data_IF_342124531022
#
_entry.id   IF_342124531022
#
_cell.length_a   1.000
_cell.length_b   1.000
_cell.length_c   1.000
_cell.angle_alpha   90.00
_cell.angle_beta   90.00
_cell.angle_gamma   90.00
#
_symmetry.space_group_name_H-M   'P 1'
#
loop_
_entity.id
_entity.type
_entity.pdbx_description
1 polymer ?
#
# COMPACT_ATOMS: atom_id res chain seq x y z
N UNK A 1 3.93 -4.32 -7.39
CA UNK A 1 2.16 -3.02 -7.65
C UNK A 1 3.21 -2.78 -9.49
N UNK A 2 4.42 -2.52 -9.17
CA UNK A 2 5.09 -2.33 -10.71
C UNK A 2 4.93 -3.46 -11.60
N UNK A 3 5.36 -4.09 -11.13
CA UNK A 3 5.35 -5.92 -12.56
C UNK A 3 3.94 -6.11 -12.70
N UNK A 4 3.12 -6.10 -11.76
CA UNK A 4 1.63 -6.08 -12.23
C UNK A 4 1.38 -5.43 -13.80
N UNK A 5 1.23 -3.87 -13.23
CA UNK A 5 1.19 -3.55 -14.32
C UNK A 5 1.83 -3.43 -15.83
N UNK A 6 3.25 -3.90 -15.49
CA UNK A 6 4.19 -3.93 -17.08
C UNK A 6 3.63 -5.44 -17.09
N UNK A 7 3.42 -6.34 -16.87
CA UNK A 7 3.14 -7.92 -16.94
C UNK A 7 1.38 -7.73 -18.17
N UNK A 8 0.85 -6.86 -17.98
CA UNK A 8 -0.60 -6.61 -18.30
C UNK A 8 -0.58 -5.65 -19.66
N UNK A 9 0.38 -4.94 -19.77
CA UNK A 9 0.69 -3.89 -20.87
C UNK A 9 0.06 -4.38 -22.61
N UNK A 10 -0.53 -3.25 -22.97
CA UNK A 10 -0.76 -3.66 -24.25
C UNK A 10 0.78 -4.07 -24.83
N UNK A 11 0.72 -4.73 -26.37
CA UNK A 11 1.86 -4.55 -27.32
C UNK A 11 2.00 -3.56 -27.93
N UNK A 12 1.55 -2.47 -27.93
CA UNK A 12 1.25 -1.36 -28.55
C UNK A 12 2.17 0.03 -27.65
N UNK A 13 2.40 -0.74 -26.44
CA UNK A 13 2.91 0.44 -25.41
C UNK A 13 4.09 -0.17 -25.04
N UNK A 14 4.81 0.69 -25.23
CA UNK A 14 6.51 0.53 -24.90
C UNK A 14 6.82 1.28 -23.93
N UNK A 15 7.87 1.08 -23.03
CA UNK A 15 8.36 1.86 -22.00
C UNK A 15 9.75 2.17 -22.48
N UNK A 16 9.94 3.63 -22.12
CA UNK A 16 11.03 4.70 -23.05
C UNK A 16 11.05 5.27 -22.43
N UNK A 17 12.65 5.98 -22.16
CA UNK A 17 13.02 7.12 -21.19
C UNK A 17 13.14 8.20 -21.63
N UNK A 18 12.70 8.62 -23.26
CA UNK A 18 12.19 9.56 -23.92
C UNK A 18 10.26 9.46 -24.16
N UNK A 19 9.79 8.58 -22.84
CA UNK A 19 7.97 8.95 -23.36
C UNK A 19 7.62 10.42 -22.95
N UNK A 20 6.56 10.99 -23.18
CA UNK A 20 6.22 12.19 -22.87
C UNK A 20 5.42 11.62 -21.39
N UNK A 21 5.04 11.15 -21.20
CA UNK A 21 4.49 10.68 -19.61
C UNK A 21 5.53 9.82 -19.16
N UNK A 22 5.74 10.00 -17.81
CA UNK A 22 6.83 10.14 -16.60
C UNK A 22 5.62 9.37 -15.45
N UNK A 23 5.85 8.14 -15.08
CA UNK A 23 4.97 7.39 -13.94
C UNK A 23 6.19 7.12 -13.17
N UNK A 24 5.60 7.84 -11.82
CA UNK A 24 6.83 7.54 -10.43
C UNK A 24 5.42 6.78 -9.40
N UNK A 25 6.45 5.62 -9.04
CA UNK A 25 5.24 4.38 -8.20
C UNK A 25 6.29 4.29 -6.96
N UNK A 26 5.67 5.61 -6.06
CA UNK A 26 6.07 5.40 -4.94
C UNK A 26 5.53 6.26 -3.65
N UNK A 27 6.11 6.68 -2.31
CA UNK A 27 5.96 7.64 -1.69
C UNK A 27 6.14 9.06 -2.22
N UNK A 28 5.23 10.21 -2.20
CA UNK A 28 5.67 11.37 -2.72
C UNK A 28 7.26 11.60 -2.52
N UNK A 29 7.70 11.85 -2.99
CA UNK A 29 9.01 12.91 -2.81
C UNK A 29 9.56 13.64 -4.01
N UNK A 30 10.63 14.64 -4.10
CA UNK A 30 11.31 15.31 -5.06
C UNK A 30 11.33 14.14 -7.00
N UNK A 31 10.60 14.33 -7.43
CA UNK A 31 10.88 13.73 -8.89
C UNK A 31 12.17 13.56 -9.42
N UNK A 32 12.59 12.60 -9.47
CA UNK A 32 14.13 12.50 -10.31
C UNK A 32 13.87 11.54 -11.43
N UNK A 33 15.17 11.96 -12.32
CA UNK A 33 15.13 10.78 -13.21
C UNK A 33 13.87 11.14 -14.47
N UNK A 34 13.17 12.23 -14.23
CA UNK A 34 12.43 12.47 -15.75
C UNK A 34 13.04 13.80 -16.38
N UNK A 35 12.75 13.72 -17.61
CA UNK A 35 13.29 14.54 -19.01
C UNK A 35 12.33 15.84 -18.45
N UNK A 36 12.76 17.09 -19.10
CA UNK A 36 11.85 18.07 -19.82
C UNK A 36 10.65 18.34 -19.96
N UNK A 37 9.67 18.72 -19.61
CA UNK A 37 8.26 18.44 -20.87
C UNK A 37 7.85 17.46 -20.63
N UNK A 38 8.23 15.98 -19.74
CA UNK A 38 7.42 15.03 -19.21
C UNK A 38 5.93 15.59 -18.79
N UNK A 39 4.86 15.00 -19.01
CA UNK A 39 3.74 14.62 -17.50
C UNK A 39 4.24 13.95 -16.42
N UNK A 40 4.35 14.46 -15.54
CA UNK A 40 4.87 13.77 -14.41
C UNK A 40 3.83 13.41 -13.34
N UNK A 41 3.61 11.95 -13.25
CA UNK A 41 2.63 11.28 -12.86
C UNK A 41 3.08 10.82 -11.47
N UNK A 42 2.34 11.01 -9.78
CA UNK A 42 2.68 10.12 -8.69
C UNK A 42 1.51 9.21 -8.64
N UNK A 43 2.19 7.54 -8.40
CA UNK A 43 1.11 6.62 -8.33
C UNK A 43 1.05 6.74 -6.78
N UNK A 44 0.37 6.86 -6.29
CA UNK A 44 0.78 6.70 -4.62
C UNK A 44 -0.37 6.38 -3.70
N UNK A 45 -0.28 6.14 -1.89
CA UNK A 45 -1.42 6.08 -1.67
C UNK A 45 -1.16 6.12 0.14
N UNK A 46 -2.38 6.26 1.30
CA UNK A 46 -1.77 6.35 2.12
C UNK A 46 -3.34 5.76 2.96
N UNK A 47 -2.95 5.60 4.02
CA UNK A 47 -3.49 4.68 5.28
C UNK A 47 -4.30 5.35 6.79
N UNK A 48 -4.16 6.70 6.68
CA UNK A 48 -4.96 7.02 6.98
C UNK A 48 -5.78 8.49 7.00
N UNK A 49 -6.37 9.06 7.74
CA UNK A 49 -7.48 10.18 7.51
C UNK A 49 -6.65 11.84 6.86
N UNK A 50 -4.99 11.16 7.72
CA UNK A 50 -4.22 13.31 7.03
C UNK A 50 -3.20 12.57 6.57
N UNK A 51 -2.69 13.43 5.56
CA UNK A 51 -1.14 13.39 4.49
C UNK A 51 -0.05 13.66 5.90
N UNK A 52 0.66 12.87 5.62
CA UNK A 52 2.27 13.55 6.15
C UNK A 52 2.38 14.51 5.52
N UNK A 53 3.28 15.69 6.46
CA UNK A 53 3.94 17.26 5.78
C UNK A 53 4.44 16.40 4.90
N UNK A 54 5.42 15.36 4.99
CA UNK A 54 6.61 15.34 4.01
C UNK A 54 5.54 15.02 2.61
N UNK A 55 4.59 14.26 2.54
CA UNK A 55 4.06 14.14 1.40
C UNK A 55 3.31 15.32 1.03
N UNK A 56 2.59 16.14 1.23
CA UNK A 56 1.84 17.14 0.92
C UNK A 56 2.89 18.29 0.50
N UNK A 57 4.56 18.49 1.05
CA UNK A 57 5.63 19.07 0.34
C UNK A 57 5.55 18.52 -1.36
N UNK A 58 5.51 17.32 -1.42
CA UNK A 58 6.13 16.95 -3.02
C UNK A 58 4.78 16.96 -4.09
N UNK A 59 3.53 17.11 -3.60
CA UNK A 59 2.73 16.92 -4.24
C UNK A 59 2.06 17.90 -5.63
N UNK A 60 2.88 19.31 -5.27
CA UNK A 60 2.53 20.03 -6.54
C UNK A 60 3.83 20.04 -7.20
N UNK A 61 4.81 18.84 -6.87
CA UNK A 61 5.82 19.14 -8.48
C UNK A 61 5.02 18.04 -9.48
N UNK A 62 4.15 17.50 -9.08
CA UNK A 62 3.45 16.46 -10.18
C UNK A 62 2.21 16.60 -11.01
N UNK A 63 2.44 16.85 -12.19
CA UNK A 63 1.09 16.95 -13.14
C UNK A 63 -0.04 16.20 -12.66
N UNK A 64 -0.04 15.33 -11.97
CA UNK A 64 -1.18 14.15 -11.68
C UNK A 64 -0.89 13.43 -10.81
N UNK A 65 -2.08 12.86 -9.90
CA UNK A 65 -1.63 11.67 -9.00
C UNK A 65 -2.25 10.76 -8.80
N UNK A 66 -2.42 9.43 -9.05
CA UNK A 66 -2.97 8.34 -9.16
C UNK A 66 -2.85 7.38 -8.08
N UNK A 67 -4.01 7.18 -7.55
CA UNK A 67 -4.40 6.58 -6.20
C UNK A 67 -4.85 5.36 -6.62
N UNK A 68 -5.15 4.66 -5.50
CA UNK A 68 -5.19 3.38 -5.54
C UNK A 68 -6.88 2.67 -5.43
N UNK A 69 -7.61 3.91 -4.66
CA UNK A 69 -9.51 3.56 -4.03
C UNK A 69 -9.44 5.13 -3.63
N UNK A 70 -11.11 5.18 -3.34
CA UNK A 70 -11.92 6.52 -3.39
C UNK A 70 -10.91 7.01 -2.41
N UNK A 71 -11.21 6.00 -1.19
CA UNK A 71 -10.45 7.00 -0.16
C UNK A 71 -9.57 7.87 -0.13
N UNK A 72 -8.08 6.87 -0.97
CA UNK A 72 -7.10 7.78 -1.08
C UNK A 72 -7.77 9.12 -2.10
N UNK A 73 -8.30 8.67 -3.01
CA UNK A 73 -8.91 10.36 -3.99
C UNK A 73 -9.34 11.05 -2.96
N UNK A 74 -10.25 11.16 -2.44
CA UNK A 74 -10.63 11.78 -1.22
C UNK A 74 -9.37 12.73 -0.47
N UNK A 75 -8.62 12.10 -0.33
CA UNK A 75 -7.34 12.63 0.45
C UNK A 75 -6.37 13.38 0.01
N UNK A 76 -6.16 12.64 -0.92
CA UNK A 76 -5.16 13.63 -2.04
C UNK A 76 -5.75 14.95 -2.44
N UNK A 77 -6.97 14.65 -3.02
CA UNK A 77 -7.75 15.87 -3.10
C UNK A 77 -8.01 16.97 -2.60
N UNK A 78 -7.47 16.87 -1.13
CA UNK A 78 -7.61 18.21 -0.35
C UNK A 78 -6.22 18.91 -0.31
N UNK A 79 -5.26 18.80 -1.28
CA UNK A 79 -4.04 18.53 -1.59
C UNK A 79 -3.41 19.14 -2.95
N UNK A 80 -4.47 17.92 -3.89
CA UNK A 80 -3.83 18.17 -5.49
C UNK A 80 -5.31 18.43 -6.29
N UNK A 81 -5.00 19.14 -7.80
CA UNK A 81 -6.23 19.05 -8.16
C UNK A 81 -6.40 17.74 -9.45
N UNK A 82 -5.26 17.49 -9.77
CA UNK A 82 -6.01 16.00 -10.68
C UNK A 82 -5.37 14.99 -9.73
N UNK A 83 -6.50 14.18 -9.00
CA UNK A 83 -6.26 12.96 -8.61
C UNK A 83 -7.40 11.79 -8.93
N UNK A 84 -6.96 10.80 -9.74
CA UNK A 84 -7.50 9.85 -10.09
C UNK A 84 -7.14 8.67 -9.90
N UNK A 85 -8.35 7.68 -9.79
CA UNK A 85 -8.54 6.40 -8.92
C UNK A 85 -7.92 4.94 -10.48
N UNK A 86 -6.95 4.56 -9.58
CA UNK A 86 -6.46 3.49 -10.67
C UNK A 86 -5.97 2.48 -10.03
N UNK A 87 -7.34 1.55 -9.53
CA UNK A 87 -7.19 0.44 -8.59
C UNK A 87 -6.23 -0.54 -9.21
N UNK A 88 -5.40 -1.47 -8.13
CA UNK A 88 -4.35 -2.34 -8.34
C UNK A 88 -4.95 -3.94 -8.69
N UNK A 89 -4.19 -4.66 -8.97
CA UNK A 89 -5.30 -5.91 -9.73
C UNK A 89 -4.65 -7.29 -9.06
N UNK A 90 -4.88 -8.31 -9.65
CA UNK A 90 -4.58 -9.71 -9.06
C UNK A 90 -4.03 -10.16 -10.29
N UNK A 91 -3.61 -11.46 -10.96
CA UNK A 91 -3.79 -12.44 -11.60
C UNK A 91 -4.40 -13.43 -10.97
N UNK A 92 -5.81 -13.32 -11.91
CA UNK A 92 -6.54 -14.63 -11.36
C UNK A 92 -6.22 -15.85 -11.93
N UNK A 93 -5.64 -16.02 -12.69
CA UNK A 93 -5.09 -17.50 -13.24
C UNK A 93 -3.43 -17.63 -12.06
N UNK A 94 -3.52 -16.90 -11.86
CA UNK A 94 -1.96 -17.12 -11.12
C UNK A 94 -2.69 -17.60 -9.61
N UNK A 95 -3.22 -16.32 -8.96
CA UNK A 95 -4.62 -16.55 -7.50
C UNK A 95 -5.75 -17.31 -7.71
N UNK A 96 -5.00 -18.99 -8.16
CA UNK A 96 -6.13 -19.60 -8.08
C UNK A 96 -5.52 -21.38 -7.45
N UNK A 97 -7.04 -21.85 -7.60
CA UNK A 97 -6.44 -23.70 -7.61
C UNK A 97 -6.20 -23.71 -5.51
N UNK A 98 -7.03 -23.01 -5.09
CA UNK A 98 -7.42 -23.44 -3.74
C UNK A 98 -7.86 -24.56 -3.65
N UNK A 99 -7.16 -25.44 -2.90
CA UNK A 99 -7.97 -26.72 -2.20
C UNK A 99 -7.34 -26.69 -0.96
N UNK A 100 -8.71 -26.99 0.25
CA UNK A 100 -8.89 -27.00 1.32
C UNK A 100 -7.51 -28.29 2.14
N UNK A 101 -6.99 -27.52 3.00
CA UNK A 101 -5.62 -28.59 3.40
C UNK A 101 -6.73 -29.49 4.85
N UNK A 102 -5.96 -30.34 5.08
CA UNK A 102 -6.23 -31.31 6.36
C UNK A 102 -5.84 -30.48 7.54
N UNK A 103 -6.25 -31.15 8.70
CA UNK A 103 -5.93 -30.42 10.36
C UNK A 103 -4.84 -30.25 10.43
N UNK A 104 -4.58 -29.48 11.25
CA UNK A 104 -5.03 -28.40 12.46
C UNK A 104 -6.16 -27.57 11.51
N UNK A 105 -7.07 -26.72 11.68
CA UNK A 105 -8.09 -25.80 11.36
C UNK A 105 -6.78 -24.30 11.22
N UNK A 106 -6.21 -23.79 10.20
CA UNK A 106 -5.57 -22.66 10.33
C UNK A 106 -6.07 -21.50 10.10
N UNK A 107 -5.72 -20.36 10.99
CA UNK A 107 -6.22 -18.82 10.35
C UNK A 107 -4.73 -18.21 9.58
N UNK A 108 -4.87 -17.55 8.65
CA UNK A 108 -3.58 -16.59 8.22
C UNK A 108 -3.79 -15.20 8.70
N UNK A 109 -2.70 -14.73 9.00
CA UNK A 109 -2.95 -13.15 8.54
C UNK A 109 -1.21 -12.39 8.17
N UNK A 110 -1.13 -11.37 8.28
CA UNK A 110 0.18 -10.79 7.47
C UNK A 110 0.28 -9.69 7.30
N UNK A 111 1.09 -9.08 7.64
CA UNK A 111 1.67 -7.60 7.26
C UNK A 111 3.04 -7.81 7.26
N UNK A 112 3.49 -6.32 7.18
CA UNK A 112 5.34 -5.50 7.31
C UNK A 112 5.05 -5.13 8.15
N UNK A 113 3.58 -4.50 8.72
CA UNK A 113 3.75 -2.86 10.27
C UNK A 113 2.47 -3.81 10.75
N UNK A 114 2.79 -4.09 12.06
CA UNK A 114 2.36 -5.24 13.21
C UNK A 114 0.68 -4.47 13.23
N UNK A 115 0.79 -3.25 13.98
CA UNK A 115 -0.13 -2.60 14.60
C UNK A 115 -0.97 -1.93 13.49
N UNK A 116 -0.27 -1.73 11.89
CA UNK A 116 -1.50 -0.99 10.83
C UNK A 116 -2.19 -1.93 10.60
N UNK A 117 -1.71 -3.17 10.19
CA UNK A 117 -2.03 -4.73 9.78
C UNK A 117 -2.95 -5.59 10.77
N UNK A 118 -3.07 -4.81 11.91
CA UNK A 118 -4.01 -5.42 13.29
C UNK A 118 -3.77 -6.63 13.63
N UNK A 119 -2.23 -7.20 13.49
CA UNK A 119 -1.78 -8.40 13.54
C UNK A 119 -2.20 -8.45 15.18
N UNK A 120 -2.20 -7.65 16.31
CA UNK A 120 -2.26 -7.51 17.57
C UNK A 120 -3.28 -7.78 17.55
N UNK A 121 -4.46 -7.55 17.25
CA UNK A 121 -6.06 -7.91 17.06
C UNK A 121 -6.67 -9.00 17.11
N UNK A 122 -5.46 -9.76 15.88
CA UNK A 122 -5.83 -11.10 15.61
C UNK A 122 -5.27 -11.98 16.41
N UNK A 123 -4.32 -11.49 16.92
CA UNK A 123 -3.22 -12.61 18.31
C UNK A 123 -4.46 -12.62 19.35
N UNK A 124 -4.93 -11.55 19.89
CA UNK A 124 -5.78 -11.27 20.89
C UNK A 124 -6.81 -11.97 21.01
N UNK A 125 -7.45 -11.65 19.67
CA UNK A 125 -8.86 -12.78 19.30
C UNK A 125 -8.71 -14.38 19.07
N UNK A 126 -7.24 -14.71 18.57
CA UNK A 126 -6.79 -16.03 18.50
C UNK A 126 -6.99 -16.85 20.03
N UNK A 127 -5.58 -15.72 21.46
CA UNK A 127 -6.04 -16.16 22.46
C UNK A 127 -7.56 -16.17 23.04
N UNK A 128 -8.01 -15.06 23.21
CA UNK A 128 -9.47 -15.07 23.87
C UNK A 128 -10.11 -16.46 23.26
N UNK A 129 -10.54 -16.95 21.94
CA UNK A 129 -11.52 -17.88 21.44
C UNK A 129 -10.71 -19.01 22.30
N UNK A 130 -9.43 -19.52 22.54
CA UNK A 130 -8.89 -20.80 23.02
C UNK A 130 -9.14 -22.00 21.86
N UNK A 131 -8.99 -22.00 20.47
CA UNK A 131 -9.57 -23.12 19.70
C UNK A 131 -8.90 -24.27 19.85
N UNK A 132 -8.93 -25.67 20.58
CA UNK A 132 -7.86 -26.10 21.06
C UNK A 132 -6.60 -26.93 19.60
N UNK A 133 -7.77 -27.08 18.56
CA UNK A 133 -7.39 -27.64 17.50
C UNK A 133 -7.21 -26.83 16.08
N UNK A 134 -6.98 -25.69 16.33
CA UNK A 134 -6.94 -24.33 15.60
C UNK A 134 -5.13 -24.26 15.91
N UNK A 135 -4.48 -23.39 14.60
CA UNK A 135 -3.46 -22.86 14.68
C UNK A 135 -3.38 -21.48 14.11
N UNK A 136 -2.94 -21.01 14.79
CA UNK A 136 -2.50 -19.18 13.85
C UNK A 136 -1.28 -19.01 13.57
N UNK A 137 -1.51 -18.80 11.65
CA UNK A 137 -0.41 -18.52 10.96
C UNK A 137 0.17 -17.19 10.89
N UNK A 138 1.32 -16.33 11.33
CA UNK A 138 1.50 -14.93 10.99
C UNK A 138 2.62 -14.70 10.10
N UNK A 139 2.68 -14.03 8.92
CA UNK A 139 3.43 -13.71 7.92
C UNK A 139 3.66 -12.19 8.49
N UNK A 140 5.32 -12.31 8.57
CA UNK A 140 5.59 -10.68 9.43
C UNK A 140 7.30 -10.45 8.48
N UNK A 141 7.27 -9.40 8.14
CA UNK A 141 8.82 -8.85 7.65
C UNK A 141 9.94 -9.14 8.76
N UNK A 142 10.84 -9.14 8.37
CA UNK A 142 12.21 -9.85 8.98
C UNK A 142 12.22 -8.79 9.95
N UNK A 143 12.22 -7.61 9.24
CA UNK A 143 12.64 -5.94 9.96
C UNK A 143 11.83 -5.76 10.82
N UNK A 144 10.44 -6.03 11.23
CA UNK A 144 9.59 -5.52 11.50
C UNK A 144 9.45 -5.35 12.91
N UNK A 145 10.28 -4.17 13.30
CA UNK A 145 10.52 -3.67 14.58
C UNK A 145 9.25 -3.63 15.63
N UNK A 146 8.28 -3.48 15.50
CA UNK A 146 7.02 -3.18 16.29
C UNK A 146 6.68 -4.94 16.04
N UNK A 147 7.07 -6.13 16.13
CA UNK A 147 6.60 -7.13 15.81
C UNK A 147 6.76 -8.18 16.93
N UNK A 148 6.31 -8.18 18.32
CA UNK A 148 6.87 -8.66 19.46
C UNK A 148 6.91 -10.26 19.07
N UNK A 149 7.38 -10.60 20.32
CA UNK A 149 7.51 -11.97 20.28
C UNK A 149 6.96 -12.88 20.79
N UNK A 150 5.60 -13.49 19.96
CA UNK A 150 4.34 -14.29 20.49
C UNK A 150 4.93 -15.43 21.29
N UNK A 151 4.88 -15.73 22.24
CA UNK A 151 4.85 -17.09 22.56
C UNK A 151 3.64 -17.76 22.81
N UNK A 152 3.17 -18.64 21.94
CA UNK A 152 2.01 -19.42 22.19
C UNK A 152 2.32 -20.60 21.25
N UNK A 153 2.24 -21.76 22.13
CA UNK A 153 2.04 -23.36 21.19
C UNK A 153 1.35 -23.16 19.49
N UNK A 154 0.10 -22.52 19.72
CA UNK A 154 -0.84 -22.94 18.73
C UNK A 154 -0.52 -21.22 17.71
N UNK A 155 0.44 -20.53 17.71
CA UNK A 155 1.10 -19.27 17.18
C UNK A 155 1.90 -19.52 16.40
N UNK A 156 2.20 -18.95 14.89
CA UNK A 156 3.68 -19.96 14.60
C UNK A 156 3.95 -18.43 13.57
N UNK A 157 5.34 -17.99 13.56
CA UNK A 157 5.48 -16.78 13.44
C UNK A 157 6.66 -17.23 11.87
N UNK A 158 6.20 -16.75 10.69
CA UNK A 158 6.65 -16.64 9.05
C UNK A 158 7.09 -15.36 9.07
N UNK A 159 8.44 -15.33 9.50
CA UNK A 159 9.17 -13.90 9.47
C UNK A 159 10.41 -13.90 7.97
N UNK A 160 10.53 -13.13 7.23
CA UNK A 160 10.83 -13.51 6.19
C UNK A 160 10.63 -12.49 5.21
N UNK A 161 10.75 -11.91 3.95
CA UNK A 161 10.14 -11.81 3.15
C UNK A 161 9.62 -13.02 1.92
N UNK A 162 8.52 -13.24 1.24
CA UNK A 162 7.52 -14.35 0.55
C UNK A 162 7.89 -14.18 -0.88
N UNK A 163 8.05 -14.42 -2.34
CA UNK A 163 8.06 -14.37 -3.55
C UNK A 163 6.22 -14.33 -3.71
N UNK A 164 6.02 -14.26 -4.70
CA UNK A 164 4.66 -14.77 -5.29
C UNK A 164 4.09 -16.35 -4.83
N UNK A 165 5.32 -17.04 -5.18
CA UNK A 165 5.11 -18.46 -5.36
C UNK A 165 5.20 -18.97 -4.25
N UNK A 166 5.98 -18.60 -2.86
CA UNK A 166 6.27 -18.83 -1.83
C UNK A 166 5.04 -18.84 -1.12
N UNK A 167 4.40 -16.66 -1.30
CA UNK A 167 3.33 -16.84 -0.69
C UNK A 167 2.19 -16.89 -1.31
N UNK A 168 1.90 -17.78 -2.34
CA UNK A 168 0.54 -18.50 -2.81
C UNK A 168 0.61 -19.78 -2.16
N UNK A 169 1.97 -20.53 -2.03
CA UNK A 169 1.50 -21.74 -1.19
C UNK A 169 1.45 -21.38 0.42
N UNK A 170 1.87 -20.36 0.61
CA UNK A 170 1.68 -20.02 2.09
C UNK A 170 -0.14 -20.01 2.71
N UNK A 171 -0.44 -19.14 1.44
CA UNK A 171 -2.16 -19.22 1.68
C UNK A 171 -2.51 -19.91 1.57
N UNK A 172 -2.44 -21.06 0.65
CA UNK A 172 -2.83 -22.28 0.54
C UNK A 172 -2.80 -23.49 1.33
N UNK A 173 -2.04 -23.17 2.71
CA UNK A 173 -1.79 -23.96 3.90
C UNK A 173 -2.76 -23.76 4.89
N UNK A 174 -3.69 -22.08 4.86
CA UNK A 174 -4.89 -22.04 5.40
C UNK A 174 -6.04 -22.56 5.46
N UNK A 175 -7.52 -21.87 6.35
CA UNK A 175 -8.50 -22.59 6.00
C UNK A 175 -9.50 -21.17 5.97
N UNK A 176 -8.81 -19.73 6.54
CA UNK A 176 -9.29 -18.73 6.63
C UNK A 176 -8.60 -17.88 6.96
N UNK A 177 -8.29 -16.56 6.04
CA UNK A 177 -7.42 -15.03 6.26
C UNK A 177 -7.89 -13.94 6.61
N UNK A 178 -7.47 -13.54 7.60
CA UNK A 178 -7.94 -11.95 8.34
C UNK A 178 -6.99 -11.08 7.56
N UNK A 179 -7.87 -10.08 7.27
CA UNK A 179 -6.61 -8.87 7.54
C UNK A 179 -7.52 -7.86 8.43
N UNK A 180 -7.64 -7.74 9.59
CA UNK A 180 -8.12 -6.55 10.20
C UNK A 180 -7.16 -5.72 10.86
N UNK A 181 -6.90 -5.08 9.27
CA UNK A 181 -6.27 -3.99 9.16
C UNK A 181 -6.82 -2.60 9.99
N UNK A 182 -6.23 -1.94 10.73
CA UNK A 182 -6.60 -0.29 10.95
C UNK A 182 -6.47 0.54 9.53
N UNK A 183 -5.82 0.65 8.50
CA UNK A 183 -6.20 1.49 7.68
C UNK A 183 -5.11 0.51 6.17
N UNK A 184 -5.37 0.53 5.19
CA UNK A 184 -4.84 0.07 3.51
C UNK A 184 -5.03 1.40 2.85
N UNK A 185 -4.09 1.11 1.86
CA UNK A 185 -3.44 2.07 0.70
C UNK A 185 -4.67 1.22 -0.33
N UNK A 186 -5.07 0.35 -0.30
CA UNK A 186 -5.53 -0.83 -1.46
C UNK A 186 -5.95 -2.37 -0.92
N UNK A 187 -4.90 -3.47 -0.36
CA UNK A 187 -5.55 -4.42 0.48
C UNK A 187 -4.71 -5.79 -0.79
N UNK A 188 -3.83 -5.69 -0.98
CA UNK A 188 -3.45 -7.03 -2.07
C UNK A 188 -3.67 -8.19 -1.54
N UNK A 189 -2.87 -8.23 -0.24
CA UNK A 189 -2.99 -9.64 0.26
C UNK A 189 -4.42 -9.82 0.34
N UNK A 190 -5.45 -9.43 1.13
CA UNK A 190 -7.03 -10.04 1.24
C UNK A 190 -7.74 -10.36 0.25
N UNK A 191 -7.26 -9.52 -1.23
CA UNK A 191 -7.96 -9.84 -2.25
C UNK A 191 -6.89 -10.52 -3.42
N UNK A 192 -5.93 -10.98 -2.98
CA UNK A 192 -4.80 -12.14 -3.05
C UNK A 192 -5.68 -13.79 -2.65
N UNK A 193 -5.96 -13.53 -1.76
CA UNK A 193 -7.02 -14.96 -0.23
C UNK A 193 -7.99 -14.54 -1.33
N UNK A 194 -8.71 -13.78 -1.47
CA UNK A 194 -10.19 -13.73 -1.98
C UNK A 194 -10.36 -14.75 -3.70
N UNK A 195 -9.21 -13.83 -4.34
CA UNK A 195 -8.94 -14.86 -5.41
C UNK A 195 -8.23 -16.19 -5.63
N UNK A 196 -8.43 -16.75 -4.66
CA UNK A 196 -8.31 -18.30 -4.63
C UNK A 196 -8.76 -18.79 -4.36
N UNK A 197 -9.93 -18.29 -3.68
CA UNK A 197 -11.46 -18.65 -2.67
C UNK A 197 -11.04 -19.46 -1.45
N UNK A 198 -10.38 -18.56 -1.04
CA UNK A 198 -9.84 -18.83 0.37
C UNK A 198 -10.88 -18.19 1.42
N UNK A 199 -11.61 -18.48 2.44
CA UNK A 199 -12.51 -17.64 3.17
C UNK A 199 -11.95 -16.40 3.73
N UNK A 200 -12.23 -15.01 3.61
CA UNK A 200 -11.33 -13.72 3.98
C UNK A 200 -12.18 -12.98 5.15
N UNK A 201 -11.82 -12.77 5.87
CA UNK A 201 -11.81 -11.62 6.99
C UNK A 201 -11.81 -9.87 6.77
N UNK A 202 -12.11 -9.49 6.50
CA UNK A 202 -11.74 -7.59 6.50
C UNK A 202 -12.52 -7.03 7.31
N UNK A 203 -11.11 -6.08 7.83
CA UNK A 203 -11.84 -4.92 8.43
C UNK A 203 -12.76 -3.95 7.16
N UNK A 204 -13.60 -3.49 7.47
CA UNK A 204 -14.50 -2.36 6.92
C UNK A 204 -14.15 -0.91 7.08
N UNK A 205 -12.87 -0.84 5.95
CA UNK A 205 -11.85 0.38 6.02
C UNK A 205 -11.38 0.48 4.98
N UNK A 206 -11.46 1.91 4.66
CA UNK A 206 -9.89 2.40 3.80
C UNK A 206 -10.06 1.70 2.44
N UNK A 207 -8.92 1.30 1.94
CA UNK A 207 -8.93 0.91 0.60
C UNK A 207 -9.37 -0.70 0.26
N UNK A 208 -9.59 -1.42 1.81
CA UNK A 208 -10.92 -2.67 1.46
C UNK A 208 -11.47 -2.89 1.28
N UNK A 209 -12.71 -1.22 1.85
CA UNK A 209 -13.93 -1.05 1.59
C UNK A 209 -14.60 -1.59 0.13
N UNK A 210 -13.77 -1.13 -1.00
CA UNK A 210 -13.71 -1.61 -2.84
C UNK A 210 -14.57 -2.43 -2.98
N UNK A 211 -13.96 -4.10 -1.83
CA UNK A 211 -13.81 -5.50 -2.46
C UNK A 211 -14.47 -5.72 -0.70
N UNK A 212 -14.76 -5.19 0.40
CA UNK A 212 -15.05 -6.03 1.38
C UNK A 212 -16.47 -7.07 0.79
N UNK A 213 -17.60 -6.57 0.21
CA UNK A 213 -18.59 -7.31 -0.28
C UNK A 213 -18.15 -8.60 -0.93
N UNK A 214 -17.45 -8.85 -1.33
CA UNK A 214 -16.43 -10.53 -1.84
C UNK A 214 -15.61 -11.03 -0.53
N UNK A 215 -15.46 -10.45 0.71
CA UNK A 215 -14.87 -11.21 1.64
C UNK A 215 -16.06 -12.17 2.25
N UNK A 216 -15.66 -13.15 3.35
CA UNK A 216 -16.87 -14.15 3.58
C UNK A 216 -17.06 -13.54 5.18
N UNK A 217 -16.25 -12.97 6.02
CA UNK A 217 -16.73 -11.88 6.97
C UNK A 217 -15.94 -10.29 6.54
N UNK A 218 -16.65 -9.56 7.40
CA UNK A 218 -16.73 -8.17 7.88
C UNK A 218 -16.98 -7.66 9.10
N UNK A 219 -15.41 -7.26 9.51
CA UNK A 219 -15.42 -6.25 11.17
C UNK A 219 -15.59 -5.05 10.91
N UNK A 220 -16.51 -4.73 11.83
CA UNK A 220 -16.61 -2.95 11.84
C UNK A 220 -15.28 -2.62 12.61
N UNK A 221 -15.45 -0.88 12.25
CA UNK A 221 -14.62 -0.04 13.44
C UNK A 221 -14.21 0.74 13.87
N UNK A 222 -13.68 1.51 13.93
CA UNK A 222 -13.86 2.50 15.04
C UNK A 222 -12.88 3.38 14.99
N UNK A 223 -12.64 4.91 15.15
CA UNK A 223 -12.14 5.87 15.00
C UNK A 223 -10.77 5.78 16.00
N UNK A 224 -9.20 5.81 15.72
CA UNK A 224 -8.27 6.15 16.64
C UNK A 224 -7.31 6.81 16.07
N UNK A 225 -7.00 7.56 17.07
CA UNK A 225 -5.67 7.91 16.68
C UNK A 225 -4.36 7.27 16.32
N UNK A 226 -4.00 7.71 15.01
CA UNK A 226 -2.57 6.87 14.40
C UNK A 226 -1.20 6.87 15.22
N UNK A 227 -0.53 5.89 15.14
CA UNK A 227 0.85 6.00 15.81
C UNK A 227 1.48 7.05 14.71
N UNK A 228 1.37 7.68 13.70
CA UNK A 228 1.92 8.12 12.56
C UNK A 228 1.03 9.57 12.96
N UNK A 229 -0.15 9.90 11.50
CA UNK A 229 -0.39 11.19 11.39
C UNK A 229 -1.83 11.25 11.30
N UNK A 230 -2.60 11.60 11.40
CA UNK A 230 -4.72 11.42 11.42
C UNK A 230 -5.05 10.45 12.55
N UNK A 231 -5.75 9.56 11.96
CA UNK A 231 -6.45 8.72 12.40
C UNK A 231 -6.62 7.25 11.95
N UNK A 232 -6.83 6.34 11.83
CA UNK A 232 -6.50 4.94 11.53
C UNK A 232 -8.14 4.27 12.05
N UNK A 233 -8.56 3.48 11.80
CA UNK A 233 -9.66 2.37 12.04
C UNK A 233 -9.38 1.08 12.95
N UNK A 234 -9.76 0.91 14.06
CA UNK A 234 -9.70 -0.02 15.05
C UNK A 234 -10.42 -0.24 14.63
N UNK A 235 -9.79 -1.85 14.18
CA UNK A 235 -11.41 -3.48 14.48
C UNK A 235 -11.97 -3.19 15.51
N UNK A 236 -13.14 -4.10 15.84
CA UNK A 236 -13.75 -4.55 16.55
C UNK A 236 -13.10 -5.88 17.44
N UNK A 237 -12.66 -6.04 18.32
CA UNK A 237 -12.27 -7.40 18.85
C UNK A 237 -13.10 -8.37 18.99
N UNK A 238 -14.52 -7.97 19.58
CA UNK A 238 -15.43 -8.71 19.91
C UNK A 238 -16.46 -9.54 18.58
N UNK A 239 -16.12 -8.36 17.81
CA UNK A 239 -16.77 -8.59 16.22
C UNK A 239 -15.88 -9.29 15.94
N UNK A 240 -14.34 -9.42 15.66
CA UNK A 240 -13.40 -10.73 15.29
C UNK A 240 -13.92 -11.87 15.88
N UNK A 241 -13.67 -11.84 16.96
CA UNK A 241 -13.98 -13.13 17.85
C UNK A 241 -15.36 -13.71 17.54
N UNK A 242 -16.45 -13.30 17.02
CA UNK A 242 -17.54 -13.43 16.43
C UNK A 242 -17.28 -14.42 14.96
N UNK A 243 -16.51 -13.39 14.06
CA UNK A 243 -16.53 -13.74 12.42
C UNK A 243 -15.52 -15.20 12.83
N UNK A 244 -14.03 -15.07 13.60
CA UNK A 244 -13.23 -16.29 13.75
C UNK A 244 -14.34 -17.56 14.10
N UNK A 245 -14.87 -17.51 15.68
CA UNK A 245 -15.62 -18.49 15.32
C UNK A 245 -16.86 -18.72 14.37
N UNK A 246 -17.37 -18.16 14.11
CA UNK A 246 -18.28 -18.49 12.59
C UNK A 246 -17.55 -19.26 11.92
N UNK A 247 -16.58 -18.76 11.19
CA UNK A 247 -16.07 -19.90 9.96
C UNK A 247 -14.85 -20.87 10.70
N UNK A 248 -14.52 -20.61 11.99
CA UNK A 248 -14.46 -22.39 12.16
C UNK A 248 -15.28 -22.83 12.23
N UNK A 249 -16.43 -22.63 12.86
CA UNK A 249 -17.97 -23.71 12.87
C UNK A 249 -18.23 -23.95 11.69
N UNK A 250 -18.73 -23.20 10.81
CA UNK A 250 -19.15 -23.26 10.00
C UNK A 250 -18.14 -22.76 8.10
N UNK A 251 -16.92 -23.78 8.45
CA UNK A 251 -15.85 -23.26 7.65
C UNK A 251 -16.41 -23.97 6.01
N UNK A 252 -17.09 -24.97 5.95
CA UNK A 252 -17.75 -25.46 4.38
C UNK A 252 -18.99 -24.18 4.19
N UNK A 253 -19.50 -23.72 4.72
CA UNK A 253 -20.70 -23.03 4.07
C UNK A 253 -19.49 -21.28 3.92
N UNK A 254 -18.74 -21.42 5.06
CA UNK A 254 -18.14 -19.95 4.08
C UNK A 254 -17.04 -20.30 3.00
N UNK A 255 -16.62 -21.28 3.34
CA UNK A 255 -15.18 -22.00 2.06
C UNK A 255 -16.71 -21.93 0.21
N UNK A 256 -17.28 -22.56 0.39
CA UNK A 256 -18.75 -22.11 -0.65
C UNK A 256 -18.94 -20.71 -1.44
N UNK A 257 -18.99 -20.17 -0.42
CA UNK A 257 -19.33 -18.93 -0.77
C UNK A 257 -17.66 -18.06 -1.24
N UNK A 258 -16.67 -18.09 -0.38
CA UNK A 258 -15.73 -18.18 -0.57
C UNK A 258 -14.80 -18.35 -2.16
N UNK A 259 -15.50 -19.41 -2.48
CA UNK A 259 -14.94 -20.12 -4.09
C UNK A 259 -16.35 -19.41 -4.96
N UNK A 260 -17.27 -19.00 -4.72
CA UNK A 260 -18.38 -18.21 -5.45
C UNK A 260 -17.99 -16.67 -6.15
N UNK A 261 -17.60 -16.00 -4.97
CA UNK A 261 -16.68 -14.52 -4.87
C UNK A 261 -15.52 -14.97 -5.66
N UNK A 262 -14.24 -15.46 -5.33
CA UNK A 262 -13.32 -16.10 -6.50
C UNK A 262 -13.70 -15.55 -7.63
N UNK A 263 -14.61 -15.54 -8.58
CA UNK A 263 -14.80 -15.57 -9.53
C UNK A 263 -14.95 -14.03 -9.90
N UNK A 264 -15.52 -13.35 -8.87
CA UNK A 264 -15.81 -11.76 -8.95
C UNK A 264 -14.91 -10.78 -9.02
N UNK A 265 -14.04 -11.71 -7.80
CA UNK A 265 -12.36 -10.88 -8.19
C UNK A 265 -12.01 -10.51 -9.46
N UNK A 266 -12.29 -11.10 -10.61
CA UNK A 266 -11.96 -10.64 -11.93
C UNK A 266 -12.24 -9.14 -12.45
N UNK A 267 -12.88 -8.47 -11.34
CA UNK A 267 -13.07 -7.36 -11.62
C UNK A 267 -11.85 -6.21 -11.35
N UNK A 268 -10.88 -7.02 -10.41
CA UNK A 268 -10.01 -6.00 -9.61
C UNK A 268 -8.44 -6.92 -10.67
N UNK A 269 -8.65 -7.33 -12.19
CA UNK A 269 -7.24 -7.36 -12.69
C UNK A 269 -6.62 -6.69 -13.01
N UNK A 270 -4.97 -7.17 -12.89
CA UNK A 270 -4.19 -6.07 -13.55
C UNK A 270 -4.32 -5.78 -14.62
N UNK A 271 -5.19 -6.61 -16.05
CA UNK A 271 -5.49 -5.96 -17.10
C UNK A 271 -6.59 -5.00 -16.97
N UNK A 272 -7.44 -5.14 -16.23
CA UNK A 272 -8.62 -3.86 -15.82
C UNK A 272 -7.38 -2.59 -15.24
N UNK A 273 -6.79 -2.81 -14.38
CA UNK A 273 -6.31 -1.48 -13.75
C UNK A 273 -5.33 -0.72 -14.95
N UNK A 274 -4.43 -1.95 -15.41
CA UNK A 274 -3.76 -1.74 -16.52
C UNK A 274 -4.51 -0.79 -17.93
N UNK A 275 -5.55 -0.90 -18.14
CA UNK A 275 -6.41 0.02 -19.05
C UNK A 275 -7.17 1.04 -18.07
N UNK A 276 -7.29 1.37 -17.32
CA UNK A 276 -7.59 2.00 -16.40
C UNK A 276 -6.53 3.33 -16.03
N UNK A 277 -4.99 3.00 -15.90
CA UNK A 277 -4.53 3.57 -15.89
C UNK A 277 -3.21 4.39 -17.32
N UNK A 278 -3.70 4.13 -18.46
CA UNK A 278 -3.53 4.03 -19.39
C UNK A 278 -4.50 5.53 -20.01
N UNK A 279 -5.89 5.32 -19.94
CA UNK A 279 -6.90 5.97 -19.55
C UNK A 279 -6.67 7.30 -18.88
N UNK A 280 -6.17 6.84 -17.68
CA UNK A 280 -5.76 7.98 -16.81
C UNK A 280 -4.80 8.84 -17.33
N UNK A 281 -3.92 8.74 -17.91
CA UNK A 281 -2.70 9.70 -18.23
C UNK A 281 -2.83 9.88 -19.88
N UNK A 282 -2.36 10.99 -19.83
CA UNK A 282 -2.03 11.83 -21.31
C UNK A 282 -2.02 10.63 -22.43
N UNK A 283 -2.13 10.63 -23.70
CA UNK A 283 -1.48 9.70 -24.38
C UNK A 283 -0.31 10.12 -24.60
N UNK A 284 0.69 9.32 -24.26
CA UNK A 284 2.19 9.17 -24.55
C UNK A 284 2.75 9.54 -25.77
N UNK A 285 3.92 10.44 -25.95
CA UNK A 285 3.82 10.20 -27.44
C UNK A 285 5.80 10.30 -27.46
N UNK A 286 6.51 10.05 -27.97
CA UNK A 286 8.29 10.30 -27.90
C UNK A 286 8.49 11.85 -27.62
N UNK A 287 9.46 11.94 -27.19
CA UNK A 287 10.06 13.40 -27.27
C UNK A 287 10.69 13.13 -28.26
N UNK A 288 10.99 14.15 -29.04
CA UNK A 288 12.45 14.42 -29.92
C UNK A 288 13.30 14.19 -29.31
N UNK A 289 14.47 13.46 -29.89
CA UNK A 289 15.65 13.45 -28.75
C UNK A 289 16.25 14.51 -28.86
N UNK A 290 15.93 14.60 -27.55
CA UNK A 290 17.04 15.25 -25.98
C UNK A 290 18.21 14.78 -25.83
N UNK A 291 19.31 15.53 -25.98
CA UNK A 291 20.02 14.71 -24.82
C UNK A 291 19.73 14.71 -23.10
N UNK A 292 19.40 13.76 -22.61
CA UNK A 292 19.00 13.34 -21.52
C UNK A 292 20.15 14.21 -20.28
N UNK A 293 19.13 15.39 -20.11
CA UNK A 293 19.86 16.11 -19.08
C UNK A 293 18.47 16.28 -17.92
N UNK A 294 18.96 15.34 -16.87
CA UNK A 294 17.85 15.38 -16.02
C UNK A 294 17.60 16.61 -15.47
N UNK A 295 16.04 16.51 -15.12
CA UNK A 295 15.75 17.84 -14.80
C UNK A 295 16.10 18.42 -13.23
N UNK A 296 16.61 19.39 -13.00
CA UNK A 296 16.87 19.94 -11.39
C UNK A 296 16.00 20.61 -10.87
N UNK A 297 15.26 19.69 -9.89
CA UNK A 297 13.83 19.94 -9.45
C UNK A 297 14.48 20.30 -7.81
N UNK A 298 13.88 22.19 -8.04
CA UNK A 298 14.52 22.77 -7.15
C UNK A 298 13.58 22.74 -6.01
N UNK A 299 13.57 23.49 -5.12
CA UNK A 299 12.75 23.10 -3.64
C UNK A 299 12.73 24.65 -3.20
N UNK A 300 11.66 25.44 -2.90
CA UNK A 300 11.57 26.50 -1.76
C UNK A 300 12.16 26.21 -0.87
N UNK A 301 13.27 26.41 0.16
CA UNK A 301 13.34 26.79 1.75
C UNK A 301 13.91 28.19 2.38
N UNK A 302 13.28 28.04 3.88
CA UNK A 302 13.94 29.44 4.28
C UNK A 302 15.00 28.84 5.55
N UNK A 303 16.27 29.28 5.93
CA UNK A 303 16.91 28.69 7.14
C UNK A 303 16.21 29.61 7.90
N UNK A 304 16.58 28.99 9.39
CA UNK A 304 16.41 29.91 10.68
C UNK A 304 17.79 30.22 11.00
N UNK A 305 18.81 30.23 10.59
CA UNK A 305 19.92 31.09 10.96
C UNK A 305 20.93 31.20 10.00
N UNK A 306 21.89 32.00 9.30
CA UNK A 306 22.65 32.42 8.34
C UNK A 306 23.73 31.26 8.39
N UNK A 307 24.07 30.47 7.68
CA UNK A 307 24.86 29.55 7.31
C UNK A 307 25.41 29.35 6.01
N UNK A 308 26.82 28.91 5.82
CA UNK A 308 27.43 28.48 4.35
C UNK A 308 27.46 26.73 5.08
N UNK A 309 27.56 26.18 3.33
CA UNK A 309 28.30 24.81 3.38
C UNK A 309 28.44 24.13 1.76
N UNK A 310 29.22 23.83 1.84
CA UNK A 310 29.86 22.92 0.30
C UNK A 310 29.26 21.51 0.25
N UNK A 311 28.44 21.64 -1.06
CA UNK A 311 27.65 20.44 -0.92
C UNK A 311 28.13 19.76 -2.87
N UNK A 312 28.87 18.84 -2.94
CA UNK A 312 29.78 18.56 -3.59
C UNK A 312 30.83 19.28 -4.13
N UNK A 313 30.71 20.04 -5.52
CA UNK A 313 31.35 20.73 -6.15
C UNK A 313 30.69 22.49 -5.92
N UNK A 314 29.74 22.56 -5.26
CA UNK A 314 29.35 23.93 -5.11
C UNK A 314 29.38 24.51 -3.37
N UNK A 315 29.45 25.86 -3.64
CA UNK A 315 29.02 26.64 -2.40
C UNK A 315 28.05 27.28 -2.77
N UNK A 316 27.38 26.71 -0.57
CA UNK A 316 26.03 27.57 -0.95
C UNK A 316 26.05 28.53 0.25
N UNK A 317 25.66 29.90 0.48
CA UNK A 317 25.50 30.63 1.24
C UNK A 317 23.83 30.90 2.03
N UNK A 318 23.59 30.89 3.04
CA UNK A 318 22.01 31.18 3.33
C UNK A 318 22.05 32.22 4.24
N UNK A 319 21.02 33.36 4.06
CA UNK A 319 20.80 34.12 4.84
C UNK A 319 19.26 33.74 5.51
N UNK A 320 19.11 33.87 6.76
CA UNK A 320 17.88 33.32 7.73
C UNK A 320 17.02 34.38 6.99
N UNK A 321 15.62 34.10 7.13
CA UNK A 321 14.67 34.51 6.48
C UNK A 321 14.58 34.58 5.31
N UNK A 322 15.18 34.35 4.61
CA UNK A 322 15.23 34.37 2.85
C UNK A 322 15.25 33.33 2.62
N UNK A 323 13.50 33.42 1.18
CA UNK A 323 13.42 32.32 0.62
C UNK A 323 14.52 32.03 -0.74
N UNK A 324 14.78 30.56 -0.64
CA UNK A 324 15.78 30.34 -1.77
C UNK A 324 15.25 28.72 -2.47
N UNK A 325 15.70 29.04 -3.54
CA UNK A 325 15.41 27.75 -4.61
C UNK A 325 16.54 26.62 -4.76
N UNK A 326 16.30 25.36 -3.85
CA UNK A 326 17.57 25.00 -3.85
C UNK A 326 17.75 23.37 -4.35
N UNK A 327 18.33 22.51 -5.13
CA UNK A 327 18.45 21.43 -5.69
C UNK A 327 17.64 20.40 -4.22
N UNK A 328 17.58 19.45 -4.30
CA UNK A 328 17.02 18.49 -3.21
C UNK A 328 18.40 17.79 -2.45
N UNK A 329 19.37 17.78 -3.29
CA UNK A 329 20.87 17.01 -2.68
C UNK A 329 21.11 18.10 -1.40
N UNK A 330 20.52 19.80 -1.61
CA UNK A 330 21.13 20.62 -0.64
C UNK A 330 20.18 20.77 0.45
N UNK A 331 18.43 20.38 -0.19
CA UNK A 331 17.57 20.07 0.89
C UNK A 331 18.13 19.55 2.48
N UNK A 332 18.35 18.36 1.62
CA UNK A 332 18.65 17.10 2.62
C UNK A 332 19.61 17.46 3.66
N UNK A 333 20.46 17.96 2.97
CA UNK A 333 21.87 18.59 4.04
C UNK A 333 21.14 19.92 4.90
N UNK A 334 20.52 20.21 4.56
CA UNK A 334 19.97 21.43 5.09
C UNK A 334 19.10 20.93 6.61
N UNK A 335 18.28 19.86 5.66
CA UNK A 335 17.59 18.68 7.38
C UNK A 335 18.14 18.57 8.02
N UNK A 336 18.90 17.86 7.42
CA UNK A 336 19.72 17.16 8.81
C UNK A 336 20.25 18.21 9.40
N UNK A 337 20.89 19.23 9.09
CA UNK A 337 21.33 20.42 9.80
C UNK A 337 19.99 20.47 10.98
N UNK A 338 19.30 20.24 11.16
CA UNK A 338 18.15 21.19 11.65
C UNK A 338 18.06 23.09 11.49
N UNK A 339 18.03 22.88 10.23
CA UNK A 339 17.91 24.63 9.81
C UNK A 339 17.39 24.82 9.11
N UNK A 340 16.04 24.31 8.47
CA UNK A 340 15.25 24.73 7.93
C UNK A 340 13.94 25.14 8.68
N UNK A 341 13.19 26.54 8.22
CA UNK A 341 11.82 26.81 8.52
C UNK A 341 11.21 26.20 7.71
N UNK A 342 10.11 25.43 8.49
CA UNK A 342 8.69 25.30 8.11
C UNK A 342 7.64 26.24 6.94
N UNK A 343 8.08 26.47 5.90
CA UNK A 343 7.26 27.14 4.92
C UNK A 343 5.77 26.77 5.23
#
# INVERSE_FOLDING_TARGET
MLEGFKSALPKTVTLDNNASVWVYMNTPNAPRGFLSGQHRVCFTMWETDQLPEDFRRWLHLYDQILVPCEHNRELFSQHHSDVRVVPLGVDNKFWSGYTAPDKPFRFLAGGSLWFRKGLDVVVQAFQKLDLHDAELHLKVAPHARDTPNVKHPRIVMHRGWMDQDTQREWFKQGHVFIAASRGEGFGLMPLQAISLGIPTIVSDTTGQEQFSHLATGVVSTTRSPAKTVGNWDEPDLDELCEQMLSHYRNWEQHHAQASANAKLSSAWSWRKATKTLLESVPTGTLLEEQKWEPAIVTVPIKVKRKMSCDIGRNHYDFLAGVEYQVPEGVLQVLSDAKVLEVL
#
